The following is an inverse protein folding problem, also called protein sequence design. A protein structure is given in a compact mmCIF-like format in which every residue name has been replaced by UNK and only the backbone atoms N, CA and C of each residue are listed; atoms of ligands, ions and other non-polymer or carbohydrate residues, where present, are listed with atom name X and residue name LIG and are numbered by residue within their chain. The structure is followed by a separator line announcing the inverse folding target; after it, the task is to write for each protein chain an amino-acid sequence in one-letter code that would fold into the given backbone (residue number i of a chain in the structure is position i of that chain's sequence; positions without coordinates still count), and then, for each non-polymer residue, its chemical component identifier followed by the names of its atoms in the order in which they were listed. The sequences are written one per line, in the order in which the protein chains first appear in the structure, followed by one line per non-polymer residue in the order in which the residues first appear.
data_IF_946794041856
#
_entry.id   IF_946794041856
#
_cell.length_a   1.000
_cell.length_b   1.000
_cell.length_c   1.000
_cell.angle_alpha   90.00
_cell.angle_beta   90.00
_cell.angle_gamma   90.00
#
_symmetry.space_group_name_H-M   'P 1'
#
loop_
_entity.id
_entity.type
_entity.pdbx_description
1 polymer ?
#
# COMPACT_ATOMS: atom_id res chain seq x y z
N UNK A 1 -19.56 6.31 -14.78
CA UNK A 1 -18.62 4.89 -14.48
C UNK A 1 -17.27 5.64 -13.24
N UNK A 2 -17.31 4.46 -12.06
CA UNK A 2 -16.44 4.66 -11.52
C UNK A 2 -14.87 4.76 -11.30
N UNK A 3 -14.36 5.89 -10.95
CA UNK A 3 -12.78 6.15 -10.94
C UNK A 3 -12.45 5.47 -10.08
N UNK A 4 -11.18 4.34 -10.67
CA UNK A 4 -10.44 3.63 -9.59
C UNK A 4 -8.92 4.61 -9.59
N UNK A 5 -8.60 5.14 -8.08
CA UNK A 5 -7.65 5.77 -8.39
C UNK A 5 -6.54 4.96 -6.94
N UNK A 6 -5.34 4.77 -7.78
CA UNK A 6 -3.87 4.25 -7.29
C UNK A 6 -3.48 5.59 -6.17
N UNK A 7 -3.30 5.06 -5.02
CA UNK A 7 -2.80 5.94 -3.97
C UNK A 7 -1.80 5.15 -3.44
N UNK A 8 -0.51 5.83 -3.85
CA UNK A 8 0.96 5.35 -3.36
C UNK A 8 2.26 6.57 -3.09
N UNK A 9 2.58 6.21 -2.75
CA UNK A 9 3.61 7.32 -2.05
C UNK A 9 4.93 6.62 -1.51
N UNK A 10 5.90 7.44 -1.18
CA UNK A 10 7.47 6.85 -0.52
C UNK A 10 7.40 6.43 0.79
N UNK A 11 7.88 5.56 1.35
CA UNK A 11 7.77 5.24 3.01
C UNK A 11 8.00 6.83 3.67
N UNK A 12 7.28 6.63 4.81
CA UNK A 12 6.84 8.17 5.72
C UNK A 12 6.67 9.18 4.71
N UNK A 13 5.76 8.83 3.90
CA UNK A 13 5.33 10.26 3.07
C UNK A 13 4.27 10.85 3.69
N UNK A 14 3.11 10.04 4.49
CA UNK A 14 2.26 9.95 5.27
C UNK A 14 0.88 9.56 4.33
N UNK A 15 0.76 8.84 3.61
CA UNK A 15 -0.17 8.32 2.36
C UNK A 15 -1.24 8.00 3.19
N UNK A 16 -0.59 7.00 4.65
CA UNK A 16 -2.37 6.86 5.26
C UNK A 16 -2.97 8.14 5.59
N UNK A 17 -2.53 9.31 6.18
CA UNK A 17 -3.15 10.36 6.28
C UNK A 17 -3.98 10.53 5.28
N UNK A 18 -4.04 11.07 4.18
CA UNK A 18 -4.44 10.70 2.49
C UNK A 18 -5.53 9.55 2.28
N UNK A 19 -5.24 8.59 2.82
CA UNK A 19 -5.95 7.42 2.87
C UNK A 19 -7.11 7.59 4.15
N UNK A 20 -7.02 8.15 4.99
CA UNK A 20 -7.84 8.22 5.94
C UNK A 20 -8.85 9.44 5.47
N UNK A 21 -8.51 10.75 4.82
CA UNK A 21 -9.15 11.89 4.44
C UNK A 21 -10.24 11.21 3.26
N UNK A 22 -9.71 10.11 2.25
CA UNK A 22 -10.80 9.57 1.43
C UNK A 22 -11.90 8.82 1.93
N UNK A 23 -11.47 8.11 3.39
CA UNK A 23 -12.71 7.17 4.16
C UNK A 23 -13.51 8.46 4.46
N UNK A 24 -13.17 9.62 5.16
CA UNK A 24 -13.60 10.74 5.56
C UNK A 24 -14.85 11.40 4.75
N UNK A 25 -14.38 11.36 3.53
CA UNK A 25 -15.15 11.98 2.43
C UNK A 25 -15.80 11.34 2.18
N UNK A 26 -15.73 9.79 2.17
CA UNK A 26 -17.12 8.31 2.19
C UNK A 26 -16.78 7.91 0.78
N UNK A 27 -15.68 8.10 0.27
CA UNK A 27 -14.47 7.60 -0.86
C UNK A 27 -14.49 6.03 -0.57
N UNK A 28 -14.61 4.78 -0.97
CA UNK A 28 -14.12 3.87 -0.40
C UNK A 28 -12.32 3.27 -1.03
N UNK A 29 -12.10 2.94 0.15
CA UNK A 29 -10.39 2.83 0.52
C UNK A 29 -10.13 1.20 0.83
N UNK A 30 -9.51 0.29 -0.55
CA UNK A 30 -9.28 -0.71 -0.53
C UNK A 30 -7.83 -0.92 -0.26
N UNK A 31 -7.31 -1.35 1.16
CA UNK A 31 -6.09 -1.18 1.34
C UNK A 31 -4.82 -2.41 1.48
N UNK A 32 -3.92 -2.84 0.23
CA UNK A 32 -3.50 -4.13 -0.14
C UNK A 32 -2.45 -4.43 1.26
N UNK A 33 -1.77 -3.15 1.96
CA UNK A 33 -1.16 -3.95 3.30
C UNK A 33 -2.12 -4.74 4.28
N UNK A 34 -3.29 -4.44 4.10
CA UNK A 34 -4.48 -4.87 5.61
C UNK A 34 -4.71 -6.25 4.82
N UNK A 35 -5.16 -6.57 3.05
CA UNK A 35 -5.73 -7.36 2.44
C UNK A 35 -4.30 -8.56 2.67
N UNK A 36 -3.24 -7.90 2.34
CA UNK A 36 -2.12 -8.75 2.39
C UNK A 36 -1.88 -9.85 3.51
N UNK A 37 -2.41 -8.85 4.72
CA UNK A 37 -2.70 -9.83 6.05
C UNK A 37 -3.51 -10.99 6.19
N UNK A 38 -5.01 -10.33 5.18
CA UNK A 38 -5.91 -10.95 5.68
C UNK A 38 -6.05 -12.49 4.72
N UNK A 39 -5.31 -12.05 3.31
CA UNK A 39 -5.29 -13.17 2.09
C UNK A 39 -4.82 -14.16 2.76
N UNK A 40 -3.73 -14.27 4.05
CA UNK A 40 -2.77 -15.84 4.52
C UNK A 40 -3.25 -16.09 6.08
N UNK A 41 -4.90 -15.60 6.29
CA UNK A 41 -5.43 -16.29 7.60
C UNK A 41 -5.84 -17.42 7.52
N UNK A 42 -5.93 -18.05 8.41
CA UNK A 42 -6.15 -19.62 8.46
C UNK A 42 -7.54 -20.02 8.04
N UNK A 43 -7.76 -20.89 7.25
CA UNK A 43 -8.69 -21.31 6.18
C UNK A 43 -8.45 -20.40 5.13
N UNK A 44 -7.49 -19.57 4.66
CA UNK A 44 -7.67 -19.22 3.21
C UNK A 44 -6.75 -20.10 1.91
N UNK A 45 -6.97 -19.84 0.71
CA UNK A 45 -5.76 -20.59 -0.03
C UNK A 45 -4.78 -20.51 0.20
N UNK A 46 -4.13 -19.16 0.35
CA UNK A 46 -2.70 -18.70 0.76
C UNK A 46 -2.09 -19.11 1.61
N UNK A 47 -3.04 -19.39 3.10
CA UNK A 47 -2.25 -19.99 3.81
C UNK A 47 -2.13 -21.23 3.82
N UNK A 48 -3.04 -22.50 2.93
CA UNK A 48 -2.44 -23.19 3.07
C UNK A 48 -1.33 -23.53 2.45
N UNK A 49 -1.21 -23.14 1.02
CA UNK A 49 0.21 -23.08 0.21
C UNK A 49 1.54 -22.58 1.10
N UNK A 50 0.95 -21.75 1.74
CA UNK A 50 2.22 -20.98 2.93
C UNK A 50 2.75 -21.97 4.13
N UNK A 51 1.60 -23.15 4.24
CA UNK A 51 2.03 -24.14 5.01
C UNK A 51 2.19 -25.28 4.53
N UNK A 52 2.07 -25.70 3.13
CA UNK A 52 2.75 -26.70 1.80
C UNK A 52 4.23 -26.02 2.18
N UNK A 53 4.74 -25.41 1.69
CA UNK A 53 5.94 -25.15 1.91
C UNK A 53 7.16 -24.69 2.70
N UNK A 54 6.46 -24.17 3.83
CA UNK A 54 7.18 -23.80 4.70
C UNK A 54 7.31 -24.46 5.82
N UNK A 55 6.41 -25.63 5.80
CA UNK A 55 6.28 -26.38 7.49
C UNK A 55 5.17 -26.22 8.39
N UNK A 56 4.89 -26.77 8.86
CA UNK A 56 4.16 -26.52 10.47
C UNK A 56 4.93 -25.46 11.42
N UNK A 57 6.35 -25.30 11.27
CA UNK A 57 7.03 -24.72 12.02
C UNK A 57 6.56 -23.19 12.16
N UNK A 58 5.95 -22.65 11.13
CA UNK A 58 5.57 -21.23 10.64
C UNK A 58 4.37 -20.81 11.36
N UNK A 59 4.04 -21.40 12.05
CA UNK A 59 2.64 -22.19 13.00
C UNK A 59 2.53 -21.38 14.68
N UNK A 60 2.06 -21.05 15.52
CA UNK A 60 1.60 -20.51 16.38
C UNK A 60 0.55 -22.06 17.00
N UNK A 61 0.82 -22.18 18.36
CA UNK A 61 0.32 -23.20 19.08
C UNK A 61 -1.36 -22.95 18.56
N UNK A 62 -1.69 -21.96 18.77
CA UNK A 62 -3.23 -21.24 17.95
C UNK A 62 -3.88 -21.91 16.54
N UNK A 63 -2.57 -22.33 15.81
CA UNK A 63 -2.61 -22.88 13.98
C UNK A 63 -2.31 -21.56 13.33
N UNK A 64 -2.57 -20.23 13.77
CA UNK A 64 -2.15 -19.27 13.09
C UNK A 64 -0.47 -18.77 12.70
N UNK A 65 -0.41 -18.10 11.50
CA UNK A 65 1.14 -17.94 11.22
C UNK A 65 1.57 -17.01 11.96
N UNK A 66 2.56 -17.91 12.54
CA UNK A 66 4.33 -16.90 13.17
C UNK A 66 4.84 -15.51 12.02
N UNK A 67 4.07 -14.93 12.01
CA UNK A 67 4.56 -13.61 11.10
C UNK A 67 6.07 -13.43 11.19
N UNK A 68 6.39 -12.73 12.97
CA UNK A 68 7.77 -12.61 13.04
C UNK A 68 8.61 -13.89 12.83
N UNK A 69 8.71 -15.17 12.63
CA UNK A 69 8.84 -16.22 12.25
C UNK A 69 9.27 -16.21 11.39
N UNK A 70 8.13 -16.08 9.83
CA UNK A 70 7.77 -16.65 8.66
C UNK A 70 8.79 -15.16 8.20
N UNK A 71 8.77 -13.95 8.66
CA UNK A 71 9.08 -12.93 8.05
C UNK A 71 10.68 -13.27 8.69
N UNK A 72 11.36 -13.80 9.65
CA UNK A 72 13.02 -13.63 9.58
C UNK A 72 13.47 -14.71 8.94
N UNK A 73 12.48 -16.09 8.85
CA UNK A 73 12.68 -16.98 7.35
C UNK A 73 12.78 -16.25 6.05
N UNK A 74 12.31 -15.68 5.74
CA UNK A 74 11.93 -15.09 4.24
C UNK A 74 13.10 -13.89 4.41
N UNK A 75 13.47 -13.19 5.23
CA UNK A 75 14.51 -12.41 5.47
C UNK A 75 15.75 -12.62 5.39
N UNK A 76 16.11 -14.08 5.83
CA UNK A 76 17.59 -14.11 5.34
C UNK A 76 17.31 -15.26 4.24
N UNK A 77 16.93 -15.82 3.65
CA UNK A 77 16.34 -16.08 2.35
C UNK A 77 16.05 -15.83 1.08
N UNK A 78 16.45 -15.22 0.24
CA UNK A 78 15.72 -14.82 -1.05
C UNK A 78 14.79 -16.29 -1.77
N UNK A 79 15.26 -16.87 -2.13
CA UNK A 79 14.80 -17.60 -2.64
C UNK A 79 13.26 -18.09 -1.78
N UNK A 80 13.48 -18.15 -0.52
CA UNK A 80 12.24 -18.55 0.52
C UNK A 80 11.55 -17.69 0.05
N UNK A 81 12.00 -15.95 -0.04
CA UNK A 81 11.23 -14.60 -0.16
C UNK A 81 10.43 -14.69 -1.23
N UNK A 82 10.91 -15.00 -2.45
CA UNK A 82 10.35 -15.16 -3.80
C UNK A 82 9.34 -16.42 -3.62
N UNK A 83 9.41 -17.28 -3.37
CA UNK A 83 8.95 -18.49 -2.99
C UNK A 83 6.96 -17.97 -2.50
N UNK A 84 7.40 -16.99 -0.78
CA UNK A 84 6.26 -16.45 -0.50
C UNK A 84 5.78 -15.53 -1.68
N UNK A 85 6.09 -14.80 -2.34
CA UNK A 85 5.69 -13.78 -2.74
C UNK A 85 5.17 -14.33 -4.01
N UNK A 86 5.39 -15.76 -4.42
CA UNK A 86 4.82 -16.41 -5.62
C UNK A 86 3.19 -16.06 -5.15
N UNK A 87 3.29 -17.13 -3.81
CA UNK A 87 2.08 -17.27 -3.28
C UNK A 87 0.83 -15.86 -3.07
N UNK A 88 1.48 -14.80 -2.47
CA UNK A 88 0.91 -13.80 -1.56
C UNK A 88 0.64 -13.16 -2.47
N UNK A 89 1.51 -12.52 -3.35
CA UNK A 89 0.76 -11.24 -4.41
C UNK A 89 -0.25 -11.57 -5.85
N UNK A 90 -0.14 -13.00 -6.21
CA UNK A 90 -1.87 -13.10 -6.74
C UNK A 90 -2.65 -13.25 -6.11
N UNK A 91 -2.93 -13.99 -4.35
CA UNK A 91 -4.01 -13.95 -3.70
C UNK A 91 -4.20 -12.32 -3.52
N UNK A 92 -3.52 -10.97 -3.35
CA UNK A 92 -3.63 -9.68 -2.93
C UNK A 92 -4.31 -9.22 -3.78
N UNK A 93 -3.46 -9.61 -5.13
CA UNK A 93 -4.42 -9.19 -6.75
C UNK A 93 -5.88 -9.16 -6.33
N UNK A 94 -6.09 -11.03 -6.35
CA UNK A 94 -7.38 -11.45 -6.53
C UNK A 94 -8.29 -10.91 -5.67
N UNK A 95 -8.00 -10.71 -4.57
CA UNK A 95 -8.58 -9.86 -3.55
C UNK A 95 -8.94 -8.32 -3.95
N UNK A 96 -7.88 -7.74 -3.98
CA UNK A 96 -8.12 -6.39 -4.44
C UNK A 96 -9.13 -6.21 -5.79
N UNK A 97 -8.60 -7.10 -6.74
CA UNK A 97 -10.18 -7.13 -7.98
C UNK A 97 -11.31 -7.40 -7.40
N UNK A 98 -11.47 -8.56 -6.51
CA UNK A 98 -12.87 -9.14 -6.25
C UNK A 98 -13.84 -7.43 -5.16
N UNK A 99 -12.73 -6.89 -4.25
CA UNK A 99 -13.29 -5.51 -3.28
C UNK A 99 -13.58 -4.33 -4.88
N UNK A 100 -12.89 -4.05 -5.53
CA UNK A 100 -12.87 -2.98 -6.47
C UNK A 100 -13.93 -3.34 -7.30
N UNK A 101 -14.30 -4.88 -8.20
CA UNK A 101 -15.58 -5.00 -8.71
C UNK A 101 -16.77 -4.69 -8.25
N UNK A 102 -16.59 -5.28 -6.52
CA UNK A 102 -18.00 -4.34 -6.06
C UNK A 102 -18.30 -3.40 -5.87
N UNK A 103 -17.78 -2.23 -5.69
CA UNK A 103 -17.38 -0.67 -5.72
C UNK A 103 -18.45 -0.28 -6.84
N UNK A 104 -17.13 -0.59 -7.98
CA UNK A 104 -17.93 -0.24 -9.33
C UNK A 104 -19.20 -1.24 -9.62
N UNK A 105 -19.46 -1.73 -9.46
CA UNK A 105 -21.24 -2.95 -9.28
C UNK A 105 -22.20 -1.78 -8.64
N UNK A 106 -21.36 -0.94 -7.77
CA UNK A 106 -22.50 -0.53 -6.69
C UNK A 106 -23.06 0.50 -7.21
N UNK A 107 -21.64 0.79 -8.09
CA UNK A 107 -22.25 2.67 -8.98
C UNK A 107 -21.13 3.77 -7.85
N UNK A 108 -20.47 3.54 -6.91
CA UNK A 108 -19.88 4.80 -6.82
C UNK A 108 -18.95 5.33 -7.28
N UNK A 109 -18.53 6.46 -7.48
CA UNK A 109 -18.21 7.81 -8.05
C UNK A 109 -16.72 7.80 -8.11
N UNK A 110 -15.79 6.73 -6.99
CA UNK A 110 -14.74 6.65 -7.00
C UNK A 110 -14.58 5.21 -6.05
N UNK A 111 -13.19 4.67 -6.32
CA UNK A 111 -12.77 3.92 -5.51
C UNK A 111 -10.93 3.75 -5.19
N UNK A 112 -10.60 3.86 -3.96
CA UNK A 112 -8.89 4.12 -4.03
C UNK A 112 -8.42 2.98 -3.57
N UNK A 113 -7.21 2.39 -4.75
CA UNK A 113 -6.39 1.10 -4.38
C UNK A 113 -5.69 1.79 -3.55
N UNK A 114 -4.90 1.63 -2.36
CA UNK A 114 -3.94 2.41 -1.17
C UNK A 114 -3.13 1.09 -1.45
N UNK A 115 -2.12 1.76 -2.56
CA UNK A 115 -0.60 0.14 -2.65
C UNK A 115 1.06 1.10 -2.57
N UNK A 116 1.36 1.09 -1.50
CA UNK A 116 2.45 1.90 -1.45
C UNK A 116 3.81 1.17 -2.36
N UNK A 117 3.68 0.44 -3.26
CA UNK A 117 4.47 -0.19 -3.93
C UNK A 117 4.03 -0.33 -5.32
N UNK A 118 2.96 0.87 -5.65
CA UNK A 118 1.93 0.84 -6.89
C UNK A 118 2.84 0.56 -7.92
N UNK A 119 4.10 0.93 -8.14
CA UNK A 119 5.15 0.95 -9.26
C UNK A 119 5.91 -0.38 -9.06
N UNK A 120 6.73 0.10 -8.53
CA UNK A 120 7.89 -1.56 -8.18
C UNK A 120 6.84 -2.83 -8.43
N UNK A 121 5.45 -2.81 -7.98
CA UNK A 121 4.62 -4.12 -8.40
C UNK A 121 3.89 -4.55 -9.60
N UNK A 122 4.24 -3.30 -10.33
CA UNK A 122 4.15 -3.12 -11.65
C UNK A 122 2.28 -3.48 -11.68
N UNK A 123 1.36 -2.53 -10.77
CA UNK A 123 -0.05 -2.52 -10.73
C UNK A 123 -0.42 -1.35 -11.37
N UNK A 124 -0.09 -0.63 -12.12
CA UNK A 124 -0.32 0.74 -12.66
C UNK A 124 -1.61 0.39 -13.74
N UNK A 125 -1.73 -0.85 -14.19
CA UNK A 125 -2.74 -1.40 -15.08
C UNK A 125 -4.08 -1.73 -14.48
N UNK A 126 -4.15 -1.66 -13.11
CA UNK A 126 -5.66 -1.86 -12.32
C UNK A 126 -6.48 -0.53 -11.85
N UNK A 127 -5.28 0.46 -12.35
CA UNK A 127 -6.31 1.85 -11.58
C UNK A 127 -5.77 2.73 -13.26
N UNK A 128 -7.37 3.99 -12.84
CA UNK A 128 -7.34 4.79 -13.99
C UNK A 128 -5.95 6.18 -13.47
N UNK A 129 -6.18 6.54 -12.24
CA UNK A 129 -5.73 7.56 -12.17
C UNK A 129 -4.52 7.30 -10.63
N UNK A 130 -3.30 8.06 -10.74
CA UNK A 130 -2.85 7.94 -9.84
C UNK A 130 -2.61 9.25 -9.02
N UNK A 131 -2.53 8.68 -8.21
CA UNK A 131 -2.22 10.36 -6.85
C UNK A 131 -0.73 9.56 -6.16
N UNK A 132 0.21 10.10 -5.97
CA UNK A 132 1.30 10.19 -5.43
C UNK A 132 1.20 11.07 -3.74
N UNK A 133 1.72 10.52 -2.97
CA UNK A 133 1.71 11.46 -1.89
C UNK A 133 2.98 11.62 -1.41
N UNK A 134 3.74 12.66 -1.87
CA UNK A 134 5.75 13.49 -1.86
C UNK A 134 5.48 13.99 -0.27
N UNK A 135 7.09 14.07 -0.18
CA UNK A 135 7.41 14.94 0.86
C UNK A 135 8.71 15.09 0.62
N UNK A 136 9.53 16.30 0.66
CA UNK A 136 10.92 16.95 0.74
C UNK A 136 11.45 15.31 1.27
N UNK A 137 12.76 14.98 0.77
CA UNK A 137 13.72 13.71 1.63
C UNK A 137 13.69 14.44 2.58
N UNK A 138 14.06 15.39 3.11
CA UNK A 138 14.74 15.54 4.53
C UNK A 138 13.81 15.57 5.29
N UNK A 139 12.49 15.97 5.08
CA UNK A 139 11.44 15.37 6.04
C UNK A 139 10.70 14.13 5.77
N UNK A 140 11.32 13.29 4.80
CA UNK A 140 11.25 11.82 4.66
C UNK A 140 11.34 10.84 5.67
N UNK A 141 12.94 11.86 5.50
CA UNK A 141 14.61 11.20 6.46
C UNK A 141 13.41 11.39 7.68
N UNK A 142 13.46 12.37 8.28
CA UNK A 142 13.14 12.86 9.89
C UNK A 142 11.86 12.06 10.06
N UNK A 143 11.01 12.36 9.76
CA UNK A 143 10.00 11.55 9.69
C UNK A 143 9.95 9.77 10.06
N UNK A 144 10.80 9.26 9.12
CA UNK A 144 11.08 7.96 9.16
C UNK A 144 12.01 7.53 10.41
N UNK A 145 12.40 8.19 10.45
CA UNK A 145 13.89 7.75 11.86
C UNK A 145 13.20 8.12 13.25
N UNK A 146 12.16 9.06 13.18
CA UNK A 146 11.55 9.44 14.44
C UNK A 146 10.03 8.10 14.69
N UNK A 147 9.67 8.09 13.98
CA UNK A 147 8.55 7.06 13.83
C UNK A 147 8.87 5.73 14.42
N UNK A 148 10.42 5.54 13.77
CA UNK A 148 10.84 3.76 13.79
C UNK A 148 11.95 3.84 14.89
N UNK A 149 12.83 4.59 15.24
CA UNK A 149 14.06 4.73 16.10
C UNK A 149 15.11 4.42 15.65
N UNK A 150 14.78 4.74 14.13
CA UNK A 150 16.23 4.11 13.47
C UNK A 150 16.75 5.21 13.20
N UNK A 151 18.42 4.49 12.78
CA UNK A 151 19.16 5.72 12.81
C UNK A 151 19.30 6.25 10.52
N UNK A 152 20.12 7.33 10.82
CA UNK A 152 20.34 7.92 9.65
C UNK A 152 20.43 6.48 8.57
N UNK A 153 21.56 6.12 8.48
CA UNK A 153 21.53 5.14 7.77
C UNK A 153 20.32 3.96 7.59
N UNK A 154 20.33 3.28 8.22
CA UNK A 154 19.33 2.65 8.18
C UNK A 154 18.03 3.41 7.68
N UNK A 155 17.63 4.70 7.91
CA UNK A 155 16.50 5.16 7.46
C UNK A 155 16.91 5.13 6.31
N UNK A 156 17.85 5.78 5.54
CA UNK A 156 18.29 6.17 4.12
C UNK A 156 18.51 4.79 3.50
N UNK A 157 19.10 3.81 3.90
CA UNK A 157 18.54 2.16 3.07
C UNK A 157 17.16 1.83 2.80
N UNK A 158 16.21 2.14 3.71
CA UNK A 158 15.13 1.75 3.53
C UNK A 158 13.86 2.54 2.41
N UNK A 159 14.68 4.26 2.69
CA UNK A 159 14.31 5.00 1.32
C UNK A 159 14.49 4.33 0.01
N UNK A 160 15.54 4.37 0.30
CA UNK A 160 16.91 4.04 -1.05
C UNK A 160 16.07 2.29 -1.94
N UNK A 161 15.92 1.87 -0.86
CA UNK A 161 15.42 0.21 -1.55
C UNK A 161 13.91 1.00 -2.27
N UNK A 162 13.23 1.61 -2.49
CA UNK A 162 12.26 2.10 -3.00
C UNK A 162 12.61 2.78 -4.24
N UNK A 163 11.82 2.53 -5.06
CA UNK A 163 11.56 3.87 -6.30
C UNK A 163 11.59 5.46 -5.62
N UNK A 164 12.62 6.04 -6.40
CA UNK A 164 12.79 7.18 -5.65
C UNK A 164 11.29 8.48 -6.07
N UNK A 165 10.55 8.66 -4.37
CA UNK A 165 9.91 9.34 -4.71
C UNK A 165 9.32 10.89 -5.45
N UNK A 166 10.54 11.40 -6.06
CA UNK A 166 10.74 12.53 -7.23
C UNK A 166 10.08 11.63 -8.27
N UNK A 167 10.71 10.42 -8.80
CA UNK A 167 10.62 9.70 -10.21
C UNK A 167 9.11 9.57 -9.65
N UNK A 168 8.88 8.75 -8.66
CA UNK A 168 7.16 7.82 -8.46
C UNK A 168 6.17 9.28 -8.89
N UNK A 169 6.90 10.45 -8.31
CA UNK A 169 5.81 11.56 -8.97
C UNK A 169 5.77 11.95 -9.76
N UNK A 170 6.39 11.90 -11.42
CA UNK A 170 6.67 12.22 -12.40
C UNK A 170 5.53 11.50 -13.30
N UNK A 171 5.67 10.14 -12.45
CA UNK A 171 4.66 8.93 -13.11
C UNK A 171 3.08 9.32 -12.69
N UNK A 172 2.98 10.10 -11.62
CA UNK A 172 1.46 9.92 -11.54
C UNK A 172 0.41 11.45 -11.97
N UNK A 173 -0.45 11.13 -11.96
CA UNK A 173 -1.15 12.08 -12.66
C UNK A 173 -1.43 13.18 -11.47
N UNK A 174 -1.59 12.79 -10.49
CA UNK A 174 -1.49 14.37 -9.42
C UNK A 174 -0.10 13.86 -8.41
N UNK A 175 0.15 15.07 -7.73
CA UNK A 175 0.77 14.60 -6.77
C UNK A 175 0.39 15.63 -5.39
N UNK A 176 0.39 14.95 -4.43
CA UNK A 176 -0.04 16.03 -2.87
C UNK A 176 1.04 16.03 -2.02
N UNK A 177 1.63 17.08 -1.76
CA UNK A 177 2.61 17.77 -1.17
C UNK A 177 2.28 17.46 0.41
N UNK A 178 3.01 16.34 0.96
CA UNK A 178 2.61 16.50 2.66
C UNK A 178 3.34 17.25 3.63
N UNK A 179 4.37 18.36 2.76
CA UNK A 179 5.32 18.98 3.76
C UNK A 179 4.88 19.99 4.61
N UNK A 180 3.37 20.39 4.53
CA UNK A 180 2.61 21.26 5.25
C UNK A 180 1.95 20.52 6.29
N UNK A 181 1.39 21.48 6.67
CA UNK A 181 -0.29 21.33 7.68
C UNK A 181 -1.29 20.19 7.03
N UNK A 182 -2.20 19.57 7.85
CA UNK A 182 -3.00 18.52 7.52
C UNK A 182 -4.08 19.14 6.72
N UNK A 183 -4.57 20.88 6.73
CA UNK A 183 -5.11 21.22 6.36
C UNK A 183 -4.94 21.94 5.11
N UNK A 184 -3.39 21.61 4.20
CA UNK A 184 -3.21 22.09 2.90
C UNK A 184 -3.13 20.50 2.02
N UNK A 185 -3.00 19.58 2.56
CA UNK A 185 -3.23 18.11 2.51
C UNK A 185 -4.12 18.04 2.01
N UNK A 186 -5.38 18.28 2.45
CA UNK A 186 -6.67 18.34 2.42
C UNK A 186 -7.40 19.29 1.46
N UNK A 187 -7.15 20.22 1.18
CA UNK A 187 -6.91 20.84 0.52
C UNK A 187 -6.68 20.50 -0.85
N UNK A 188 -5.54 20.47 -1.16
CA UNK A 188 -4.92 19.92 -2.35
C UNK A 188 -5.46 18.34 -2.70
N UNK A 189 -5.85 17.82 -1.53
CA UNK A 189 -6.60 16.61 -1.94
C UNK A 189 -8.18 16.76 -2.72
N UNK A 190 -8.97 17.89 -1.86
CA UNK A 190 -10.32 18.50 -2.50
C UNK A 190 -10.20 18.62 -4.01
N UNK A 191 -9.21 19.62 -4.23
CA UNK A 191 -8.98 20.24 -5.24
C UNK A 191 -8.94 19.55 -6.48
N UNK A 192 -7.98 18.28 -6.25
CA UNK A 192 -7.71 16.87 -7.14
C UNK A 192 -9.28 16.71 -7.18
N UNK A 193 -10.08 16.18 -6.66
CA UNK A 193 -11.53 15.34 -6.40
C UNK A 193 -12.70 16.54 -7.48
N UNK A 194 -12.26 17.61 -6.93
CA UNK A 194 -12.96 18.26 -7.79
C UNK A 194 -12.77 18.61 -9.23
N UNK A 195 -11.91 18.72 -9.54
CA UNK A 195 -10.97 18.46 -10.74
C UNK A 195 -11.29 16.88 -11.82
N UNK A 196 -11.67 16.13 -10.72
CA UNK A 196 -11.60 14.79 -11.41
C UNK A 196 -13.01 14.66 -11.27
N UNK A 197 -14.42 15.68 -11.18
CA UNK A 197 -15.47 15.79 -10.72
C UNK A 197 -16.05 14.40 -9.81
N UNK A 198 -15.28 14.38 -8.74
CA UNK A 198 -15.84 13.15 -7.49
C UNK A 198 -16.24 13.73 -6.38
N UNK A 199 -16.45 14.72 -6.20
CA UNK A 199 -16.84 15.42 -5.31
C UNK A 199 -17.24 17.02 -6.04
N UNK A 200 -18.22 17.54 -5.45
CA UNK A 200 -18.90 19.00 -5.63
C UNK A 200 -17.82 20.57 -4.91
#
# INVERSE_FOLDING_TARGET
MTIVIGLTGGIASGKSTVSQMFRELQIPVIDADIIAREVVEQGKEAYKEIVDVFGEEILQADGELDRPKLGSIVFHNEEKRLCLNKIVHPAVRKEMNVQKDMYIKEGVQAVVLDIPLLFESKLTALVDRIVVVAVSPSMQLERLMKRNGFTEEDAKARIDSQMPLAEKATLANKVIYNDGTIAETKAQLQLILKEWNIIN
#
